data_IF_347266678304
#
_entry.id   IF_347266678304
#
_cell.length_a   1.000
_cell.length_b   1.000
_cell.length_c   1.000
_cell.angle_alpha   90.00
_cell.angle_beta   90.00
_cell.angle_gamma   90.00
#
_symmetry.space_group_name_H-M   'P 1'
#
loop_
_entity.id
_entity.type
_entity.pdbx_description
1 polymer ?
#
# COMPACT_ATOMS: atom_id res chain seq x y z
N UNK A 1 -17.00 -16.86 6.61
CA UNK A 1 -16.53 -15.09 6.30
C UNK A 1 -15.62 -15.01 7.64
N UNK A 2 -16.18 -15.25 8.96
CA UNK A 2 -15.92 -14.30 10.40
C UNK A 2 -14.30 -14.77 10.36
N UNK A 3 -14.30 -16.03 10.40
CA UNK A 3 -12.64 -16.39 11.07
C UNK A 3 -11.66 -15.97 9.83
N UNK A 4 -11.49 -15.79 8.46
CA UNK A 4 -11.03 -15.62 7.70
C UNK A 4 -11.27 -13.47 7.83
N UNK A 5 -12.18 -13.29 8.29
CA UNK A 5 -11.87 -11.43 8.69
C UNK A 5 -11.23 -11.23 9.88
N UNK A 6 -11.55 -11.87 10.80
CA UNK A 6 -10.47 -11.98 12.28
C UNK A 6 -9.56 -12.20 11.83
N UNK A 7 -9.31 -12.98 11.32
CA UNK A 7 -7.37 -13.44 10.64
C UNK A 7 -6.69 -11.91 9.73
N UNK A 8 -7.51 -11.26 9.40
CA UNK A 8 -7.11 -10.10 8.66
C UNK A 8 -6.85 -9.27 9.22
N UNK A 9 -7.84 -8.79 9.87
CA UNK A 9 -8.00 -7.63 11.00
C UNK A 9 -6.42 -8.06 11.73
N UNK A 10 -6.42 -9.04 12.46
CA UNK A 10 -5.30 -9.23 13.52
C UNK A 10 -4.03 -9.54 12.47
N UNK A 11 -3.82 -9.58 11.14
CA UNK A 11 -2.56 -9.13 10.56
C UNK A 11 -2.24 -8.01 10.41
N UNK A 12 -3.01 -6.92 9.96
CA UNK A 12 -2.73 -5.52 10.22
C UNK A 12 -2.26 -4.64 11.62
N UNK A 13 -2.64 -5.24 12.78
CA UNK A 13 -2.34 -5.20 14.07
C UNK A 13 -0.60 -5.64 13.97
N UNK A 14 -0.22 -6.62 13.16
CA UNK A 14 0.98 -7.31 13.15
C UNK A 14 2.06 -6.16 12.35
N UNK A 15 1.45 -5.97 11.15
CA UNK A 15 2.07 -5.13 10.14
C UNK A 15 2.53 -3.88 10.70
N UNK A 16 1.20 -3.20 11.11
CA UNK A 16 1.60 -1.95 12.19
C UNK A 16 2.96 -1.97 13.49
N UNK A 17 2.46 -2.99 14.00
CA UNK A 17 3.48 -3.85 15.24
C UNK A 17 5.05 -3.73 14.51
N UNK A 18 5.50 -4.21 13.72
CA UNK A 18 6.41 -4.48 12.82
C UNK A 18 6.86 -3.22 12.17
N UNK A 19 6.03 -2.52 11.87
CA UNK A 19 6.56 -1.26 10.75
C UNK A 19 6.95 -0.21 11.93
N UNK A 20 6.61 -0.51 13.00
CA UNK A 20 6.69 0.92 14.00
C UNK A 20 8.34 0.62 14.93
N UNK A 21 8.47 -1.06 14.96
CA UNK A 21 9.45 -1.60 15.14
C UNK A 21 10.56 -1.05 14.71
N UNK A 22 10.30 -1.21 13.08
CA UNK A 22 11.56 -1.07 12.50
C UNK A 22 11.70 0.47 12.23
N UNK A 23 10.63 1.52 12.30
CA UNK A 23 11.07 2.84 12.60
C UNK A 23 11.95 3.49 13.62
N UNK A 24 11.74 2.92 14.43
CA UNK A 24 11.80 2.99 15.99
C UNK A 24 13.82 2.81 15.50
N UNK A 25 14.05 1.58 15.34
CA UNK A 25 15.40 1.20 14.98
C UNK A 25 15.93 1.97 13.94
N UNK A 26 15.15 2.10 12.87
CA UNK A 26 16.25 2.50 12.02
C UNK A 26 16.22 4.39 12.44
N UNK A 27 15.54 5.10 12.93
CA UNK A 27 15.76 6.98 13.97
C UNK A 27 16.16 6.26 14.79
N UNK A 28 16.28 5.16 15.96
CA UNK A 28 17.93 5.08 16.34
C UNK A 28 19.14 4.91 16.14
N UNK A 29 19.37 4.66 15.15
CA UNK A 29 20.90 3.95 14.73
C UNK A 29 21.21 4.84 13.15
N UNK A 30 19.81 5.80 12.59
CA UNK A 30 20.69 6.30 11.52
C UNK A 30 19.69 7.75 12.30
N UNK A 31 19.85 8.36 13.00
CA UNK A 31 18.83 9.47 13.09
C UNK A 31 19.90 10.95 12.58
N UNK A 32 21.20 10.85 13.06
CA UNK A 32 22.18 11.76 12.74
C UNK A 32 22.60 11.86 11.25
N UNK A 33 22.35 11.06 10.14
CA UNK A 33 22.38 10.58 9.32
C UNK A 33 21.75 11.14 8.48
N UNK A 34 20.28 10.62 9.03
CA UNK A 34 18.93 11.51 8.53
C UNK A 34 18.68 12.51 8.25
N UNK A 35 19.07 13.51 9.49
CA UNK A 35 19.37 14.59 9.98
C UNK A 35 20.21 15.43 8.86
N UNK A 36 21.32 14.82 8.79
CA UNK A 36 22.57 15.53 8.10
C UNK A 36 21.82 15.70 6.77
N UNK A 37 21.27 14.60 6.04
CA UNK A 37 20.94 14.79 4.34
C UNK A 37 20.03 15.59 4.37
N UNK A 38 18.61 15.55 4.91
CA UNK A 38 17.85 16.59 5.09
C UNK A 38 18.14 17.92 5.12
N UNK A 39 18.97 18.14 5.75
CA UNK A 39 19.61 19.70 6.15
C UNK A 39 20.45 19.93 4.44
N UNK A 40 21.44 18.83 3.97
CA UNK A 40 22.46 19.19 2.95
C UNK A 40 22.23 19.26 1.81
N UNK A 41 20.73 18.73 1.93
CA UNK A 41 20.04 18.27 -0.08
C UNK A 41 19.33 19.30 -0.26
N UNK A 42 19.50 20.03 -1.27
CA UNK A 42 18.66 21.27 -1.48
C UNK A 42 17.04 20.54 -2.37
N UNK A 43 16.49 21.15 -1.76
CA UNK A 43 14.62 20.74 -2.68
C UNK A 43 15.02 21.30 -3.73
N UNK A 44 15.02 19.84 -5.02
CA UNK A 44 15.19 20.06 -6.19
C UNK A 44 13.69 19.88 -6.98
N UNK A 45 13.44 20.80 -7.85
CA UNK A 45 12.25 19.94 -8.62
C UNK A 45 11.03 20.60 -8.47
N UNK A 46 9.99 20.13 -9.32
CA UNK A 46 8.63 20.50 -8.78
C UNK A 46 7.69 19.51 -7.87
N UNK A 47 8.16 19.43 -6.65
CA UNK A 47 7.72 18.66 -5.44
C UNK A 47 6.33 18.81 -5.53
N UNK A 48 5.55 19.82 -5.69
CA UNK A 48 4.00 19.72 -5.76
C UNK A 48 3.38 19.46 -7.13
N UNK A 49 3.86 19.09 -7.74
CA UNK A 49 3.36 18.37 -9.07
C UNK A 49 3.89 17.03 -8.69
N UNK A 50 4.94 16.68 -8.39
CA UNK A 50 4.94 15.13 -7.86
C UNK A 50 3.92 14.63 -6.66
N UNK A 51 3.42 15.92 -5.80
CA UNK A 51 2.69 15.63 -4.91
C UNK A 51 1.14 15.58 -5.35
N UNK A 52 0.49 16.15 -6.40
CA UNK A 52 -0.50 15.74 -7.08
C UNK A 52 -0.26 14.70 -8.10
N UNK A 53 0.92 14.07 -8.50
CA UNK A 53 0.44 12.74 -9.34
C UNK A 53 0.18 11.78 -8.25
N UNK A 54 1.36 12.10 -7.32
CA UNK A 54 1.28 10.62 -6.25
C UNK A 54 -0.72 10.75 -6.09
N UNK A 55 -0.95 11.93 -5.44
CA UNK A 55 -2.84 12.55 -4.87
C UNK A 55 -3.80 11.22 -5.94
N UNK A 56 -3.24 11.78 -7.36
CA UNK A 56 -3.97 10.59 -8.50
C UNK A 56 -3.92 9.07 -8.48
N UNK A 57 -2.80 8.86 -8.22
CA UNK A 57 -2.38 7.26 -8.06
C UNK A 57 -3.13 6.72 -7.17
N UNK A 58 -3.58 7.19 -5.83
CA UNK A 58 -4.11 6.74 -4.74
C UNK A 58 -5.97 6.93 -5.06
N UNK A 59 -6.04 7.87 -6.46
CA UNK A 59 -7.68 7.94 -6.69
C UNK A 59 -8.23 6.53 -7.42
N UNK A 60 -7.26 5.99 -7.74
CA UNK A 60 -7.21 4.48 -8.20
C UNK A 60 -8.09 3.80 -7.46
N UNK A 61 -7.57 3.91 -6.01
CA UNK A 61 -8.18 2.91 -4.84
C UNK A 61 -10.04 3.30 -4.32
N UNK A 62 -10.20 4.41 -4.78
CA UNK A 62 -11.02 5.10 -4.41
C UNK A 62 -12.44 4.54 -4.65
N UNK A 63 -12.72 3.43 -5.41
CA UNK A 63 -13.54 2.44 -5.83
C UNK A 63 -13.66 1.42 -4.73
N UNK A 64 -12.13 1.31 -4.06
CA UNK A 64 -12.78 0.18 -3.08
C UNK A 64 -13.07 0.45 -1.87
N UNK A 65 -12.82 2.01 -1.40
CA UNK A 65 -13.27 2.85 -0.42
C UNK A 65 -14.41 3.25 -0.30
N UNK A 66 -15.02 3.53 -1.73
CA UNK A 66 -16.79 3.93 -1.48
C UNK A 66 -17.73 3.02 -0.98
N UNK A 67 -17.29 1.72 -0.72
CA UNK A 67 -18.28 0.91 -0.07
C UNK A 67 -18.38 1.02 1.38
N UNK A 68 -17.12 1.90 1.95
CA UNK A 68 -17.12 1.95 3.39
C UNK A 68 -18.20 3.02 3.79
N UNK A 69 -18.37 3.95 2.58
CA UNK A 69 -19.21 5.08 3.09
C UNK A 69 -20.57 4.69 2.86
N UNK A 70 -20.94 3.95 2.69
CA UNK A 70 -22.39 3.18 2.60
C UNK A 70 -22.84 2.94 4.11
N UNK A 71 -21.87 3.17 5.48
CA UNK A 71 -22.04 3.07 6.99
C UNK A 71 -22.03 4.36 7.09
N UNK A 72 -21.89 5.51 6.79
CA UNK A 72 -22.28 6.85 7.03
C UNK A 72 -23.39 7.36 6.79
N UNK A 73 -23.73 7.84 8.47
CA UNK A 73 -25.07 8.47 8.32
C UNK A 73 -25.89 9.17 8.15
N UNK A 74 -24.67 10.32 7.51
CA UNK A 74 -24.77 11.81 6.67
C UNK A 74 -23.61 12.03 6.11
N UNK A 75 -23.75 12.85 5.39
CA UNK A 75 -22.70 14.07 4.47
C UNK A 75 -21.59 14.03 5.14
N UNK A 76 -21.70 14.86 6.58
CA UNK A 76 -20.86 15.43 7.74
C UNK A 76 -20.14 14.09 7.98
N UNK A 77 -20.59 13.64 8.96
CA UNK A 77 -19.81 11.76 9.27
C UNK A 77 -18.98 11.41 7.90
N UNK A 78 -19.13 11.30 6.92
CA UNK A 78 -18.38 10.99 5.80
C UNK A 78 -17.30 11.82 5.16
N UNK A 79 -17.89 12.99 5.67
CA UNK A 79 -16.22 13.90 5.27
C UNK A 79 -15.27 14.14 6.63
N UNK A 80 -15.90 14.09 7.60
CA UNK A 80 -14.85 13.93 8.70
C UNK A 80 -14.20 12.64 8.57
N UNK A 81 -14.70 11.42 8.47
CA UNK A 81 -14.24 9.76 7.97
C UNK A 81 -12.92 10.03 6.87
N UNK A 82 -13.34 10.81 5.93
CA UNK A 82 -12.46 10.71 4.86
C UNK A 82 -11.26 11.81 5.24
N UNK A 83 -11.25 13.01 6.17
CA UNK A 83 -10.28 13.77 6.40
C UNK A 83 -9.65 13.06 7.27
N UNK A 84 -10.11 12.15 8.34
CA UNK A 84 -9.36 11.15 9.27
C UNK A 84 -8.87 10.90 9.52
N UNK A 85 -9.47 9.71 7.87
CA UNK A 85 -8.77 8.42 7.12
C UNK A 85 -7.67 8.91 6.22
N UNK A 86 -7.63 10.07 5.90
CA UNK A 86 -6.52 10.58 4.89
C UNK A 86 -5.28 10.88 5.56
N UNK A 87 -5.48 11.53 6.98
CA UNK A 87 -4.40 11.64 7.87
C UNK A 87 -3.23 10.81 8.53
N UNK A 88 -4.55 9.73 9.02
CA UNK A 88 -3.81 8.85 9.56
C UNK A 88 -3.07 7.37 8.28
N UNK A 89 -3.44 7.40 7.30
CA UNK A 89 -3.04 7.04 5.91
C UNK A 89 -1.94 7.32 5.35
N UNK A 90 -2.02 8.74 5.75
CA UNK A 90 -0.74 9.00 4.71
C UNK A 90 0.24 9.66 5.74
N UNK A 91 0.28 9.47 7.38
CA UNK A 91 1.01 9.64 8.14
C UNK A 91 2.89 8.78 8.33
N UNK A 92 1.85 7.65 8.70
CA UNK A 92 3.19 6.23 7.92
C UNK A 92 4.18 6.56 6.97
N UNK A 93 3.48 6.88 5.86
CA UNK A 93 4.47 7.08 4.91
C UNK A 93 5.23 8.66 4.54
N UNK A 94 4.84 9.01 5.65
CA UNK A 94 5.65 10.75 5.69
C UNK A 94 6.79 10.49 6.53
N UNK A 95 6.59 9.43 7.58
CA UNK A 95 7.48 9.20 8.29
C UNK A 95 8.95 7.92 7.86
N UNK A 96 7.99 7.23 6.94
CA UNK A 96 9.16 5.95 6.29
C UNK A 96 9.84 7.48 4.85
N UNK A 97 9.32 7.93 4.42
CA UNK A 97 9.98 9.21 3.46
C UNK A 97 11.62 9.86 4.52
N UNK A 98 10.89 10.23 5.28
CA UNK A 98 11.79 10.92 6.05
C UNK A 98 13.10 10.08 6.75
N UNK A 99 12.45 8.54 7.09
CA UNK A 99 13.61 7.29 7.58
C UNK A 99 14.52 7.41 5.94
N UNK A 100 14.06 7.30 4.64
CA UNK A 100 14.27 7.30 3.46
C UNK A 100 15.70 8.18 3.00
N UNK A 101 15.11 9.53 3.54
CA UNK A 101 15.54 10.60 3.48
C UNK A 101 17.53 10.54 3.78
N UNK A 102 18.00 9.29 5.10
CA UNK A 102 18.65 9.21 5.65
C UNK A 102 19.94 8.26 4.34
N UNK A 103 19.28 7.94 3.47
CA UNK A 103 19.76 7.04 2.48
C UNK A 103 20.11 7.39 1.21
N UNK A 104 19.69 8.85 1.19
CA UNK A 104 19.72 9.39 -0.17
C UNK A 104 21.53 9.57 -0.56
N UNK A 105 21.88 9.68 -1.91
CA UNK A 105 21.00 9.55 -3.05
C UNK A 105 20.49 7.42 -3.27
N UNK A 106 21.63 6.66 -2.65
CA UNK A 106 21.41 5.37 -3.21
C UNK A 106 20.14 4.37 -2.92
N UNK A 107 18.78 5.76 -2.42
CA UNK A 107 17.64 4.83 -1.97
C UNK A 107 16.85 4.65 -3.34
N UNK A 108 16.85 5.61 -4.29
CA UNK A 108 16.00 6.38 -5.06
C UNK A 108 16.37 5.34 -5.90
N UNK A 109 17.31 4.83 -6.44
CA UNK A 109 17.51 3.52 -7.43
C UNK A 109 17.56 1.99 -6.50
N UNK A 110 16.90 1.87 -5.92
CA UNK A 110 16.82 0.66 -5.01
C UNK A 110 14.84 0.32 -5.64
N UNK A 111 14.88 -0.61 -5.80
CA UNK A 111 13.31 -1.58 -6.22
C UNK A 111 12.64 -1.77 -5.32
N UNK A 112 13.10 -1.96 -3.94
CA UNK A 112 12.75 -2.03 -2.50
C UNK A 112 13.15 -1.64 -1.79
N UNK A 113 12.94 -0.23 -1.49
CA UNK A 113 14.19 1.02 -0.35
C UNK A 113 13.70 0.30 1.08
N UNK A 114 12.96 -0.10 1.51
CA UNK A 114 12.81 -0.77 2.99
C UNK A 114 13.27 -1.94 3.01
N UNK A 115 13.38 -2.97 2.32
CA UNK A 115 14.36 -4.03 2.06
C UNK A 115 15.43 -3.37 1.89
N UNK A 116 16.08 -2.58 1.36
CA UNK A 116 17.70 -2.18 1.59
C UNK A 116 17.68 -1.61 2.92
N UNK A 117 16.79 -0.69 3.53
CA UNK A 117 16.98 -0.10 4.55
C UNK A 117 17.67 -1.40 5.67
N UNK A 118 16.75 -2.01 5.51
CA UNK A 118 16.56 -3.36 6.41
C UNK A 118 18.10 -3.97 6.27
N UNK A 119 18.85 -4.52 5.21
CA UNK A 119 20.23 -4.83 4.89
C UNK A 119 20.98 -3.65 5.77
N UNK A 120 20.91 -2.54 5.57
CA UNK A 120 21.72 -1.59 6.29
C UNK A 120 22.14 -1.64 7.56
N UNK A 121 20.93 -1.83 8.25
CA UNK A 121 20.55 -2.07 9.85
C UNK A 121 21.22 -3.59 9.80
N UNK A 122 21.90 -4.42 9.16
CA UNK A 122 22.93 -5.68 10.13
C UNK A 122 21.96 -6.39 10.83
N UNK A 123 20.45 -6.56 10.53
CA UNK A 123 19.43 -7.11 11.75
C UNK A 123 18.97 -8.10 10.75
N UNK A 124 19.06 -9.65 10.20
CA UNK A 124 18.77 -10.25 9.14
C UNK A 124 17.66 -10.88 10.15
N UNK A 125 17.44 -10.91 11.56
CA UNK A 125 16.24 -11.56 11.89
C UNK A 125 14.90 -10.38 11.65
N UNK A 126 14.85 -8.97 11.91
CA UNK A 126 14.12 -8.01 11.39
C UNK A 126 13.30 -8.32 9.67
N UNK A 127 14.96 -8.60 9.15
CA UNK A 127 14.29 -8.32 7.74
C UNK A 127 13.54 -9.81 7.12
N UNK A 128 13.64 -10.99 7.85
CA UNK A 128 12.71 -12.15 8.06
C UNK A 128 11.51 -11.58 8.20
N UNK A 129 11.57 -11.10 9.67
CA UNK A 129 9.91 -11.40 10.05
C UNK A 129 9.08 -10.09 8.88
N UNK A 130 9.99 -8.85 8.48
CA UNK A 130 9.92 -8.08 7.53
C UNK A 130 8.54 -8.75 6.42
N UNK A 131 9.85 -9.40 5.72
CA UNK A 131 9.41 -9.77 4.33
C UNK A 131 8.25 -10.94 4.59
N UNK A 132 8.37 -12.12 6.13
CA UNK A 132 6.80 -12.77 6.16
C UNK A 132 5.33 -11.90 6.36
N UNK A 133 5.72 -10.53 6.94
CA UNK A 133 4.72 -9.77 7.00
C UNK A 133 3.92 -8.99 5.80
N UNK A 134 5.06 -8.28 4.79
CA UNK A 134 4.58 -8.14 3.56
C UNK A 134 4.23 -9.40 2.77
N UNK A 135 4.62 -10.38 2.84
CA UNK A 135 4.36 -11.97 2.06
C UNK A 135 3.16 -11.44 2.83
N UNK A 136 2.55 -11.91 4.29
CA UNK A 136 1.50 -12.00 4.19
C UNK A 136 0.17 -10.75 4.02
N UNK A 137 0.49 -9.41 4.10
CA UNK A 137 -0.13 -8.45 3.56
C UNK A 137 -0.38 -8.36 2.27
N UNK A 138 0.64 -8.88 1.00
CA UNK A 138 0.70 -8.91 -0.42
C UNK A 138 -1.30 -10.12 -0.64
N UNK A 139 -0.81 -10.87 0.27
CA UNK A 139 -2.27 -11.93 0.43
C UNK A 139 -3.07 -10.94 0.87
N UNK A 140 -3.38 -10.68 1.80
CA UNK A 140 -4.49 -9.76 2.14
C UNK A 140 -5.06 -8.71 0.68
N UNK A 141 -4.14 -7.72 0.50
CA UNK A 141 -4.52 -7.23 -0.10
C UNK A 141 -5.07 -7.63 -1.52
N UNK A 142 -4.27 -8.76 -2.21
CA UNK A 142 -4.67 -9.38 -3.21
C UNK A 142 -6.48 -10.22 -3.38
N UNK A 143 -6.01 -10.78 -2.19
CA UNK A 143 -7.35 -11.57 -1.38
C UNK A 143 -8.64 -10.40 -1.67
N UNK A 144 -8.64 -9.25 -1.43
CA UNK A 144 -9.24 -8.25 -0.93
C UNK A 144 -9.60 -7.23 -2.47
N UNK A 145 -8.84 -7.26 -3.09
CA UNK A 145 -9.01 -6.75 -4.71
C UNK A 145 -9.98 -7.81 -5.39
N UNK A 146 -9.44 -9.32 -5.31
CA UNK A 146 -10.49 -10.37 -5.88
C UNK A 146 -11.85 -10.28 -5.39
N UNK A 147 -11.70 -10.05 -4.20
CA UNK A 147 -13.15 -9.95 -3.32
C UNK A 147 -14.30 -8.57 -3.79
N UNK A 148 -13.36 -7.42 -3.84
CA UNK A 148 -13.75 -6.64 -4.99
C UNK A 148 -14.89 -6.59 -6.22
N UNK A 149 -14.28 -6.55 -6.88
CA UNK A 149 -14.45 -7.09 -8.08
C UNK A 149 -15.38 -8.50 -8.21
N UNK A 150 -15.39 -9.23 -7.74
CA UNK A 150 -16.37 -10.21 -7.17
C UNK A 150 -17.81 -10.10 -7.06
N UNK A 151 -17.61 -9.06 -6.04
CA UNK A 151 -18.72 -8.57 -5.18
C UNK A 151 -19.31 -7.73 -6.08
N UNK A 152 -18.79 -6.91 -7.30
CA UNK A 152 -19.12 -6.32 -8.20
C UNK A 152 -20.23 -6.72 -9.30
N UNK A 153 -19.21 -7.79 -9.53
CA UNK A 153 -20.02 -8.78 -10.67
C UNK A 153 -21.08 -9.43 -10.26
N UNK A 154 -21.36 -9.53 -8.72
CA UNK A 154 -22.47 -9.98 -8.06
C UNK A 154 -23.44 -9.83 -7.74
N UNK A 155 -23.30 -8.19 -8.02
CA UNK A 155 -24.50 -6.95 -7.74
C UNK A 155 -24.95 -6.90 -9.47
N UNK A 156 -24.06 -6.97 -10.37
CA UNK A 156 -24.35 -7.01 -11.67
C UNK A 156 -25.30 -7.86 -12.28
N UNK A 157 -25.22 -8.92 -11.60
CA UNK A 157 -26.13 -10.05 -11.73
C UNK A 157 -27.63 -9.94 -10.87
N UNK A 158 -27.06 -9.62 -10.03
CA UNK A 158 -28.41 -9.56 -9.04
C UNK A 158 -29.32 -8.51 -9.49
N UNK A 159 -28.85 -7.77 -10.05
CA UNK A 159 -29.59 -6.24 -10.70
C UNK A 159 -30.37 -6.39 -11.89
N UNK A 160 -29.54 -7.54 -12.82
CA UNK A 160 -30.31 -8.20 -13.68
C UNK A 160 -31.72 -9.43 -12.98
N UNK A 161 -31.96 -9.67 -12.05
CA UNK A 161 -32.47 -10.84 -11.38
C UNK A 161 -31.89 -12.04 -11.31
N UNK A 162 -30.70 -12.16 -12.00
CA UNK A 162 -30.20 -13.70 -12.45
C UNK A 162 -28.96 -13.93 -11.21
N UNK A 163 -28.86 -15.43 -11.17
CA UNK A 163 -27.66 -15.81 -9.68
C UNK A 163 -26.35 -15.62 -10.48
N UNK A 164 -25.95 -15.38 -9.57
CA UNK A 164 -24.07 -15.25 -10.12
C UNK A 164 -23.63 -16.59 -10.40
N UNK A 165 -22.77 -16.59 -11.48
CA UNK A 165 -22.48 -18.38 -11.79
C UNK A 165 -21.44 -18.52 -10.67
N UNK A 166 -21.41 -19.40 -10.34
CA UNK A 166 -20.29 -20.24 -8.95
C UNK A 166 -18.93 -20.44 -9.08
N UNK A 167 -18.68 -20.42 -10.91
CA UNK A 167 -17.59 -20.06 -11.33
C UNK A 167 -17.07 -18.61 -11.65
N UNK A 168 -17.43 -17.49 -11.43
CA UNK A 168 -17.69 -16.07 -11.72
C UNK A 168 -15.68 -15.88 -10.88
N UNK A 169 -16.06 -16.10 -9.45
CA UNK A 169 -15.15 -15.82 -8.45
C UNK A 169 -13.48 -16.64 -8.81
N UNK A 170 -13.70 -17.86 -8.85
CA UNK A 170 -12.34 -18.47 -9.37
C UNK A 170 -11.56 -18.11 -10.71
N UNK A 171 -12.36 -17.49 -11.97
CA UNK A 171 -12.19 -17.01 -13.04
C UNK A 171 -11.86 -16.14 -12.90
N UNK A 172 -12.47 -14.81 -12.33
CA UNK A 172 -11.51 -13.78 -12.11
C UNK A 172 -10.07 -13.89 -11.11
N UNK A 173 -10.50 -14.21 -10.05
CA UNK A 173 -8.64 -14.71 -9.51
C UNK A 173 -7.77 -14.87 -10.69
N UNK A 174 -8.27 -16.29 -11.10
CA UNK A 174 -7.32 -16.55 -11.95
C UNK A 174 -6.74 -15.38 -13.06
N UNK A 175 -7.75 -14.82 -13.69
CA UNK A 175 -7.35 -13.83 -14.65
C UNK A 175 -6.79 -12.75 -14.12
N UNK A 176 -6.88 -12.61 -12.65
CA UNK A 176 -6.09 -11.67 -12.17
C UNK A 176 -4.46 -12.03 -12.07
N UNK A 177 -4.73 -12.98 -11.36
CA UNK A 177 -3.15 -13.52 -10.95
C UNK A 177 -2.47 -14.22 -12.13
N UNK A 178 -3.05 -14.44 -13.93
CA UNK A 178 -2.19 -14.76 -14.89
C UNK A 178 -1.59 -12.93 -15.01
N UNK A 179 -2.85 -11.85 -15.16
CA UNK A 179 -2.47 -10.37 -15.69
C UNK A 179 -1.57 -10.12 -14.91
N UNK A 180 -1.71 -10.07 -13.87
CA UNK A 180 -0.87 -9.01 -12.96
C UNK A 180 0.75 -9.83 -12.70
N UNK A 181 0.98 -11.11 -13.37
CA UNK A 181 2.32 -11.59 -13.24
C UNK A 181 2.74 -11.53 -14.94
N UNK A 182 1.81 -11.47 -15.45
CA UNK A 182 2.30 -10.90 -17.06
C UNK A 182 3.10 -9.81 -17.13
N UNK A 183 2.27 -8.77 -16.32
CA UNK A 183 2.69 -7.49 -16.14
C UNK A 183 3.74 -7.33 -15.26
N UNK A 184 4.07 -8.08 -14.24
CA UNK A 184 4.96 -7.86 -13.32
C UNK A 184 6.31 -8.11 -14.09
N UNK A 185 6.71 -8.47 -15.44
CA UNK A 185 7.60 -9.48 -15.93
C UNK A 185 8.08 -7.84 -16.72
N UNK A 186 7.69 -6.64 -16.59
CA UNK A 186 8.14 -5.37 -17.21
C UNK A 186 9.19 -4.91 -15.74
N UNK A 187 8.69 -4.99 -14.62
CA UNK A 187 9.78 -4.40 -13.51
C UNK A 187 8.92 -3.17 -12.94
N UNK A 188 8.84 -3.42 -11.67
CA UNK A 188 7.94 -2.91 -11.09
C UNK A 188 8.26 -1.48 -11.25
N UNK A 189 9.53 -0.70 -11.11
CA UNK A 189 10.39 0.51 -11.76
C UNK A 189 9.81 0.66 -13.23
N UNK A 190 9.77 -0.07 -14.11
CA UNK A 190 9.32 0.06 -15.27
C UNK A 190 7.59 0.54 -15.53
N UNK A 191 7.01 -0.05 -14.99
CA UNK A 191 5.69 -0.49 -14.74
C UNK A 191 5.10 0.97 -14.19
N UNK A 192 5.71 1.77 -13.01
CA UNK A 192 5.44 3.40 -12.34
C UNK A 192 5.60 4.13 -13.32
N UNK A 193 6.83 3.90 -13.73
CA UNK A 193 7.16 4.96 -14.64
C UNK A 193 6.47 5.61 -16.16
N UNK A 194 6.68 4.31 -16.45
CA UNK A 194 5.49 4.38 -18.02
C UNK A 194 3.89 4.36 -17.55
N UNK A 195 3.45 3.48 -16.57
CA UNK A 195 2.02 3.48 -16.29
C UNK A 195 1.44 5.09 -15.89
N UNK A 196 2.58 5.71 -15.20
CA UNK A 196 2.02 6.57 -13.99
C UNK A 196 3.01 8.10 -14.55
N UNK A 197 4.05 8.38 -15.25
CA UNK A 197 4.76 9.08 -15.70
C UNK A 197 4.62 9.44 -17.02
N UNK A 198 3.61 9.30 -17.78
CA UNK A 198 3.13 9.57 -18.58
C UNK A 198 2.17 11.00 -18.89
#
# INVERSE_FOLDING_TARGET
>A
SSLIEKVLSLWSFVLYGVYILFLILVFANFSGQIGHNIASVPVTGNWAIGGFQYSFYNLAIIIAVLYTIKHSDTPKDAAIAGVLSGFIGILPGIILFIAMCGFYPTIIEQELPVDYILTQMNMPWLRYIFQIVLFGTLIETGSGLIYSITDRIAEAFKNKGQEVPKWSTPVVAVILLVGTTAISSFGLTGLIAKGYGT
#
